data_IF_903801717191
#
_entry.id   IF_903801717191
#
_cell.length_a   1.000
_cell.length_b   1.000
_cell.length_c   1.000
_cell.angle_alpha   90.00
_cell.angle_beta   90.00
_cell.angle_gamma   90.00
#
_symmetry.space_group_name_H-M   'P 1'
#
loop_
_entity.id
_entity.type
_entity.pdbx_description
1 polymer ?
#
# COMPACT_ATOMS: atom_id res chain seq x y z
N UNK A 1 1.58 -7.16 11.32
CA UNK A 1 2.44 -6.96 10.49
C UNK A 1 2.42 -8.04 9.64
N UNK A 2 2.96 -8.63 8.45
CA UNK A 2 3.44 -9.93 8.14
C UNK A 2 4.75 -10.77 8.72
N UNK A 3 4.49 -11.16 9.48
CA UNK A 3 5.54 -11.76 10.62
C UNK A 3 6.54 -12.57 9.96
N UNK A 4 6.39 -12.32 8.90
CA UNK A 4 7.49 -13.56 8.01
C UNK A 4 8.40 -12.52 6.79
N UNK A 5 7.90 -11.60 6.95
CA UNK A 5 8.61 -10.70 5.15
C UNK A 5 8.04 -9.22 5.40
N UNK A 6 9.06 -8.21 5.38
CA UNK A 6 8.71 -6.77 4.95
C UNK A 6 8.61 -6.44 3.31
N UNK A 7 7.44 -5.92 3.66
CA UNK A 7 7.44 -5.29 1.91
C UNK A 7 7.21 -3.96 1.82
N UNK A 8 8.46 -3.43 1.24
CA UNK A 8 8.61 -1.78 1.23
C UNK A 8 7.99 -1.44 -0.07
N UNK A 9 7.37 -0.42 -0.34
CA UNK A 9 7.03 0.57 -1.54
C UNK A 9 8.24 1.55 -1.35
N UNK A 10 9.19 1.84 -2.90
CA UNK A 10 9.69 2.34 -2.85
C UNK A 10 9.77 3.54 -4.12
N UNK A 11 8.79 4.95 -3.79
CA UNK A 11 8.64 5.87 -4.64
C UNK A 11 9.49 6.38 -5.29
N UNK A 12 10.10 6.13 -6.31
CA UNK A 12 11.59 6.80 -6.90
C UNK A 12 11.32 8.29 -7.64
N UNK A 13 11.30 9.15 -7.34
CA UNK A 13 11.90 10.75 -7.98
C UNK A 13 10.25 11.19 -7.77
N UNK A 14 9.99 12.20 -7.26
CA UNK A 14 8.80 13.29 -7.52
C UNK A 14 9.32 14.73 -7.61
N UNK A 15 8.22 15.41 -8.19
CA UNK A 15 8.22 16.35 -8.68
C UNK A 15 7.18 17.30 -7.76
N UNK A 16 7.29 18.08 -6.47
CA UNK A 16 6.18 19.19 -6.28
C UNK A 16 5.55 19.74 -6.98
N UNK A 17 4.36 19.73 -7.07
CA UNK A 17 3.08 20.69 -7.98
C UNK A 17 2.81 19.92 -9.21
N UNK A 18 3.67 18.76 -9.32
CA UNK A 18 3.27 17.67 -10.59
C UNK A 18 2.95 16.47 -10.39
N UNK A 19 3.47 15.69 -9.15
CA UNK A 19 3.30 14.64 -8.85
C UNK A 19 2.59 14.45 -7.51
N UNK A 20 2.49 15.11 -6.91
CA UNK A 20 1.48 15.44 -5.41
C UNK A 20 0.32 14.38 -5.52
N UNK A 21 -0.70 14.27 -6.37
CA UNK A 21 -1.93 13.20 -6.44
C UNK A 21 -1.27 11.82 -6.97
N UNK A 22 -0.30 11.84 -7.96
CA UNK A 22 0.19 10.70 -8.33
C UNK A 22 0.83 9.57 -6.87
N UNK A 23 2.13 10.32 -6.57
CA UNK A 23 2.76 10.01 -4.86
C UNK A 23 1.81 9.49 -3.74
N UNK A 24 0.61 10.68 -3.63
CA UNK A 24 -0.26 10.49 -2.59
C UNK A 24 -1.09 8.46 -3.32
N UNK A 25 -1.37 8.63 -4.08
CA UNK A 25 -2.58 7.04 -4.20
C UNK A 25 -1.32 6.01 -4.77
N UNK A 26 -0.05 6.29 -5.06
CA UNK A 26 0.83 5.25 -4.42
C UNK A 26 0.90 4.78 -3.15
N UNK A 27 1.05 5.57 -2.53
CA UNK A 27 1.43 5.20 -0.70
C UNK A 27 -0.21 4.87 -0.18
N UNK A 28 -1.15 5.39 -0.89
CA UNK A 28 -2.41 4.65 -0.15
C UNK A 28 -2.52 3.44 -0.97
N UNK A 29 -2.26 3.21 -2.18
CA UNK A 29 -2.72 1.56 -2.96
C UNK A 29 -1.35 0.52 -1.93
N UNK A 30 -0.22 1.18 -1.84
CA UNK A 30 0.84 0.35 -1.22
C UNK A 30 0.17 0.29 0.14
N UNK A 31 -0.05 0.87 1.10
CA UNK A 31 -0.61 0.84 2.32
C UNK A 31 -2.63 -0.09 2.20
N UNK A 32 -2.96 0.02 1.20
CA UNK A 32 -4.39 -0.77 0.94
C UNK A 32 -4.23 -2.06 0.22
N UNK A 33 -2.91 -2.59 -0.18
CA UNK A 33 -2.62 -3.45 -0.76
C UNK A 33 -1.38 -4.70 0.21
N UNK A 34 -1.80 -4.42 1.28
CA UNK A 34 -0.68 -5.02 2.07
C UNK A 34 1.18 -4.80 2.21
N UNK A 35 1.14 -3.78 1.42
CA UNK A 35 2.67 -3.08 2.12
C UNK A 35 2.59 -2.59 3.37
N UNK A 36 3.88 -2.85 3.78
CA UNK A 36 4.03 -2.69 5.30
C UNK A 36 4.67 -1.44 5.39
N UNK A 37 5.27 -0.95 4.88
CA UNK A 37 5.76 0.61 4.11
C UNK A 37 5.79 1.60 3.05
N UNK A 38 5.81 2.50 3.36
CA UNK A 38 6.17 3.21 1.89
C UNK A 38 7.53 4.31 2.15
N UNK A 39 8.38 4.64 0.79
CA UNK A 39 9.18 5.13 1.44
C UNK A 39 8.65 6.17 -0.10
N UNK A 40 9.37 7.86 0.40
CA UNK A 40 9.20 8.80 -0.57
C UNK A 40 10.26 9.95 -0.68
N UNK A 41 10.01 9.91 -1.79
CA UNK A 41 11.25 10.77 -1.78
C UNK A 41 11.22 12.49 -0.73
N UNK A 42 12.06 12.90 0.07
CA UNK A 42 11.95 13.86 0.66
C UNK A 42 11.48 14.97 0.24
N UNK A 43 11.30 15.47 -0.54
CA UNK A 43 10.72 16.68 -1.29
C UNK A 43 8.81 16.33 -1.53
N UNK A 44 8.27 15.33 -1.12
CA UNK A 44 7.16 14.82 -1.16
C UNK A 44 6.22 14.92 0.01
N UNK A 45 6.56 15.53 0.77
CA UNK A 45 6.07 15.83 2.16
C UNK A 45 4.64 16.34 2.25
N UNK A 46 3.65 16.45 1.33
CA UNK A 46 2.56 16.84 1.52
C UNK A 46 1.61 15.16 1.16
N UNK A 47 2.54 14.44 0.31
CA UNK A 47 2.21 12.88 0.66
C UNK A 47 2.40 12.67 1.34
N UNK A 48 3.56 12.57 2.02
CA UNK A 48 3.61 11.68 3.60
C UNK A 48 2.25 11.98 4.42
N UNK A 49 2.48 13.66 4.71
CA UNK A 49 1.53 13.48 5.93
C UNK A 49 -0.21 13.51 5.14
N UNK A 50 -0.43 13.32 3.97
CA UNK A 50 -2.08 12.99 3.65
C UNK A 50 -2.22 11.39 4.04
N UNK A 51 -1.08 10.84 3.38
CA UNK A 51 -0.87 8.97 3.69
C UNK A 51 -0.95 8.95 5.46
N UNK A 52 0.07 9.37 5.91
CA UNK A 52 -0.26 9.44 7.54
C UNK A 52 -1.48 9.63 8.40
N UNK A 53 -1.96 10.54 7.57
CA UNK A 53 -3.28 11.21 8.12
C UNK A 53 -4.49 9.82 7.91
N UNK A 54 -4.46 9.65 6.69
CA UNK A 54 -5.01 8.32 6.50
C UNK A 54 -5.17 6.74 7.29
N UNK A 55 -3.90 6.56 7.65
CA UNK A 55 -3.36 5.61 8.01
C UNK A 55 -3.97 5.45 9.69
N UNK A 56 -3.91 6.70 10.68
CA UNK A 56 -3.88 7.22 11.45
C UNK A 56 -5.55 7.23 12.10
N UNK A 57 -6.38 7.53 10.95
CA UNK A 57 -8.15 7.90 10.84
C UNK A 57 -8.42 6.14 10.58
N UNK A 58 -7.95 5.38 9.90
CA UNK A 58 -8.31 4.63 8.99
C UNK A 58 -7.60 2.98 9.33
N UNK A 59 -6.50 3.15 10.30
CA UNK A 59 -5.60 1.98 11.03
C UNK A 59 -4.60 1.72 10.02
N UNK A 60 -3.78 1.03 10.70
CA UNK A 60 -2.52 0.14 10.64
C UNK A 60 -2.16 -0.83 10.81
N UNK A 61 -0.96 -1.84 10.77
CA UNK A 61 0.19 -1.13 11.01
C UNK A 61 0.28 -0.53 9.11
N UNK A 62 1.32 0.92 8.98
CA UNK A 62 2.14 1.30 7.77
C UNK A 62 2.51 2.28 7.97
N UNK A 63 3.63 2.11 7.75
CA UNK A 63 4.99 3.25 7.95
C UNK A 63 5.43 4.09 6.45
N UNK A 64 5.28 4.88 6.88
CA UNK A 64 5.66 6.41 5.75
C UNK A 64 6.90 7.04 5.86
N UNK A 65 8.00 7.11 5.26
CA UNK A 65 9.33 7.60 5.37
C UNK A 65 9.34 8.35 4.02
N UNK A 66 10.67 9.56 4.34
CA UNK A 66 11.01 10.38 3.62
C UNK A 66 12.21 10.41 3.48
N UNK A 67 13.17 10.46 1.80
CA UNK A 67 14.65 10.09 2.31
C UNK A 67 14.98 10.82 0.83
N UNK A 68 16.16 11.44 1.02
CA UNK A 68 16.88 11.62 -0.18
C UNK A 68 18.02 10.70 -0.46
N UNK A 69 17.93 9.95 -0.39
CA UNK A 69 18.83 8.76 -0.71
C UNK A 69 18.48 7.31 -1.47
N UNK A 70 17.18 7.64 -2.26
CA UNK A 70 16.58 6.64 -2.95
C UNK A 70 17.63 5.75 -3.31
N UNK A 71 17.92 6.18 -4.69
CA UNK A 71 19.47 5.23 -5.23
C UNK A 71 20.19 4.28 -4.01
N UNK A 72 20.49 4.96 -3.36
CA UNK A 72 21.33 4.24 -2.12
C UNK A 72 20.24 3.12 -1.50
N UNK A 73 19.27 3.40 -1.12
CA UNK A 73 18.29 2.63 -0.43
C UNK A 73 18.47 1.19 -1.85
N UNK A 74 18.24 1.25 -2.67
CA UNK A 74 17.88 0.45 -3.28
C UNK A 74 19.22 -0.55 -3.85
N UNK A 75 20.48 0.74 -3.95
CA UNK A 75 21.49 -0.28 -3.94
C UNK A 75 22.21 -1.27 -3.13
N UNK A 76 22.02 -0.99 -1.43
CA UNK A 76 22.13 -1.50 -0.22
C UNK A 76 20.71 -2.42 0.36
N UNK A 77 19.57 -2.43 -0.54
CA UNK A 77 19.19 -3.31 0.00
C UNK A 77 19.24 -4.37 0.23
N UNK A 78 19.21 -5.44 1.54
CA UNK A 78 19.61 -6.52 1.78
C UNK A 78 18.67 -7.92 1.38
N UNK A 79 17.57 -7.42 0.64
CA UNK A 79 16.54 -8.63 0.15
C UNK A 79 16.27 -8.41 -1.21
N UNK A 80 15.16 -9.16 -1.44
CA UNK A 80 14.96 -8.76 -2.95
C UNK A 80 14.68 -7.38 -3.72
N UNK A 81 14.78 -7.04 -4.73
CA UNK A 81 14.31 -6.23 -5.12
C UNK A 81 13.56 -6.05 -6.44
N UNK A 82 12.16 -6.07 -6.99
CA UNK A 82 11.32 -5.92 -7.72
C UNK A 82 11.01 -4.42 -8.24
N UNK A 83 11.46 -4.24 -9.41
CA UNK A 83 11.27 -2.98 -9.81
C UNK A 83 10.17 -2.90 -11.28
N UNK A 84 9.46 -2.26 -11.06
CA UNK A 84 8.00 -1.95 -11.68
C UNK A 84 8.05 -1.12 -13.02
N UNK A 85 8.51 -1.61 -14.04
CA UNK A 85 8.66 -0.69 -15.54
C UNK A 85 7.92 -1.74 -16.53
N UNK A 86 7.68 -0.52 -17.44
CA UNK A 86 6.73 -1.63 -19.19
C UNK A 86 8.12 -2.24 -19.40
N UNK A 87 8.82 -2.09 -19.16
CA UNK A 87 10.38 -2.91 -20.03
C UNK A 87 10.39 -4.02 -19.64
N UNK A 88 10.12 -4.36 -18.36
CA UNK A 88 10.34 -5.75 -17.37
C UNK A 88 9.77 -7.07 -18.07
N UNK A 89 9.80 -8.10 -17.56
CA UNK A 89 9.21 -9.64 -17.80
C UNK A 89 8.02 -9.27 -17.34
N UNK A 90 6.73 -10.27 -17.85
CA UNK A 90 5.58 -9.98 -17.95
C UNK A 90 5.60 -10.70 -16.42
N UNK A 91 4.44 -9.82 -15.95
CA UNK A 91 4.06 -10.48 -14.20
C UNK A 91 3.69 -11.89 -14.26
N UNK A 92 2.63 -11.97 -14.92
CA UNK A 92 2.02 -13.77 -15.38
C UNK A 92 3.27 -14.70 -15.36
N UNK A 93 4.60 -14.36 -15.85
CA UNK A 93 5.99 -15.69 -15.78
C UNK A 93 6.54 -15.16 -14.64
N UNK A 94 6.86 -14.25 -14.12
CA UNK A 94 7.94 -14.17 -13.15
C UNK A 94 7.36 -13.73 -11.58
N UNK A 95 5.70 -13.93 -11.51
CA UNK A 95 5.17 -13.56 -9.76
C UNK A 95 5.07 -15.19 -9.49
N UNK A 96 5.58 -16.28 -9.69
CA UNK A 96 6.04 -17.02 -9.19
C UNK A 96 7.27 -16.85 -8.13
N UNK A 97 8.29 -16.89 -9.45
CA UNK A 97 9.54 -16.72 -8.90
C UNK A 97 9.61 -15.50 -7.93
N UNK A 98 9.19 -14.55 -7.69
CA UNK A 98 9.18 -13.26 -7.23
C UNK A 98 8.68 -13.90 -5.89
N UNK A 99 7.58 -14.51 -5.42
CA UNK A 99 6.82 -15.16 -4.15
C UNK A 99 8.56 -16.44 -3.87
N UNK A 100 8.21 -17.13 -4.56
CA UNK A 100 9.64 -18.21 -3.96
C UNK A 100 10.51 -17.70 -3.54
N UNK A 101 11.15 -16.20 -4.09
CA UNK A 101 12.69 -15.64 -3.82
C UNK A 101 12.50 -15.20 -2.01
N UNK A 102 10.96 -14.69 -2.12
CA UNK A 102 10.42 -13.83 -0.67
C UNK A 102 9.82 -14.91 0.47
N UNK A 103 9.94 -15.68 -0.13
CA UNK A 103 9.36 -16.92 0.38
C UNK A 103 9.67 -17.47 2.05
N UNK A 104 11.09 -17.59 1.91
CA UNK A 104 11.61 -17.72 3.05
C UNK A 104 11.70 -16.94 4.45
N UNK A 105 11.24 -15.94 4.16
CA UNK A 105 11.29 -14.21 4.88
C UNK A 105 12.14 -13.83 4.31
N UNK A 106 12.30 -13.05 3.23
CA UNK A 106 13.12 -12.26 2.56
C UNK A 106 11.96 -10.96 2.72
N UNK A 107 12.89 -10.11 2.83
CA UNK A 107 12.70 -8.22 2.62
C UNK A 107 12.36 -8.19 1.26
N UNK A 108 11.15 -7.55 0.34
CA UNK A 108 10.98 -7.10 -0.63
C UNK A 108 11.15 -5.58 -0.67
N UNK A 109 11.41 -5.17 -1.61
CA UNK A 109 11.61 -3.89 -2.14
C UNK A 109 11.49 -3.91 -3.52
N UNK A 110 9.63 -3.10 -3.83
CA UNK A 110 9.02 -2.98 -4.52
C UNK A 110 9.19 -1.25 -5.24
N UNK A 111 10.08 -0.98 -6.33
CA UNK A 111 10.02 0.12 -7.30
C UNK A 111 9.26 1.03 -7.59
N UNK A 112 8.87 2.15 -7.64
CA UNK A 112 7.98 2.02 -8.59
C UNK A 112 8.57 3.55 -9.24
N UNK A 113 8.84 3.64 -10.78
CA UNK A 113 9.16 4.78 -11.00
C UNK A 113 8.51 5.99 -11.49
N UNK A 114 9.22 7.45 -11.31
CA UNK A 114 8.85 8.61 -12.09
C UNK A 114 9.35 8.53 -13.21
N UNK A 115 9.00 10.14 -14.01
CA UNK A 115 9.11 10.01 -15.76
C UNK A 115 10.97 9.38 -15.79
N UNK A 116 11.80 9.41 -14.98
CA UNK A 116 13.26 8.96 -15.40
C UNK A 116 13.88 8.42 -14.16
N UNK A 117 13.43 6.85 -14.54
CA UNK A 117 14.39 5.77 -14.00
C UNK A 117 15.74 5.69 -14.01
N UNK A 118 16.48 5.65 -13.47
CA UNK A 118 18.17 5.89 -13.80
C UNK A 118 18.39 4.14 -14.11
N UNK A 119 19.62 3.69 -15.13
CA UNK A 119 19.98 2.46 -15.28
C UNK A 119 20.64 1.61 -14.13
N UNK A 120 20.92 2.64 -13.17
CA UNK A 120 21.32 1.61 -12.38
C UNK A 120 20.22 0.80 -11.40
N UNK A 121 19.13 1.41 -11.44
CA UNK A 121 17.97 0.75 -10.59
C UNK A 121 17.47 -0.33 -11.50
N UNK A 122 17.47 -0.61 -13.00
CA UNK A 122 17.28 -1.75 -13.61
C UNK A 122 18.14 -2.75 -13.32
N UNK A 123 19.90 -2.23 -13.15
CA UNK A 123 21.14 -3.62 -13.20
C UNK A 123 20.65 -3.94 -11.48
N UNK A 124 19.93 -2.92 -10.72
CA UNK A 124 20.33 -3.61 -9.51
C UNK A 124 19.35 -4.21 -9.12
N UNK A 125 17.97 -4.19 -9.89
CA UNK A 125 16.91 -4.73 -9.38
C UNK A 125 16.82 -6.55 -9.47
N UNK A 126 16.45 -6.90 -8.67
CA UNK A 126 16.50 -8.98 -9.27
C UNK A 126 15.20 -9.19 -9.98
N UNK A 127 14.06 -8.54 -10.12
CA UNK A 127 13.02 -8.57 -11.06
C UNK A 127 12.97 -7.70 -11.81
N UNK A 128 13.12 -6.67 -12.65
CA UNK A 128 12.23 -5.99 -13.80
C UNK A 128 10.83 -6.28 -14.22
N UNK A 129 9.76 -5.57 -13.65
CA UNK A 129 8.81 -6.51 -13.62
C UNK A 129 7.91 -5.64 -14.57
N UNK A 130 6.78 -6.25 -15.83
CA UNK A 130 5.97 -5.50 -16.15
C UNK A 130 4.75 -5.95 -16.30
N UNK A 131 3.62 -5.28 -15.42
CA UNK A 131 2.12 -5.46 -15.21
C UNK A 131 1.46 -5.25 -16.86
N UNK A 132 1.89 -4.75 -17.40
CA UNK A 132 1.62 -5.36 -18.70
C UNK A 132 2.71 -4.28 -19.35
N UNK A 133 3.90 -4.88 -20.68
CA UNK A 133 4.27 -4.03 -21.33
C UNK A 133 4.04 -2.88 -22.46
N UNK A 134 2.99 -2.13 -21.62
CA UNK A 134 2.16 -1.06 -22.03
C UNK A 134 2.18 0.46 -21.02
N UNK A 135 2.16 1.68 -21.99
CA UNK A 135 2.56 3.06 -20.99
C UNK A 135 1.30 2.72 -20.36
N UNK A 136 1.44 3.00 -18.59
CA UNK A 136 0.25 3.28 -17.65
C UNK A 136 0.13 3.89 -16.75
N UNK A 137 0.07 3.55 -16.09
CA UNK A 137 0.30 4.29 -14.45
C UNK A 137 1.06 3.33 -13.45
N UNK A 138 2.08 4.19 -12.72
CA UNK A 138 2.70 2.87 -11.51
C UNK A 138 1.49 2.96 -10.44
N UNK A 139 0.50 3.65 -10.28
CA UNK A 139 -0.69 2.88 -9.31
C UNK A 139 -1.14 1.77 -9.83
N UNK A 140 -1.15 1.90 -11.32
CA UNK A 140 -2.14 0.15 -11.74
C UNK A 140 -1.19 -0.42 -11.57
N UNK A 141 0.20 -0.62 -11.90
CA UNK A 141 1.19 -1.42 -11.73
C UNK A 141 1.65 -1.69 -10.53
N UNK A 142 1.65 -0.85 -9.64
CA UNK A 142 1.96 -1.53 -8.00
C UNK A 142 0.82 -2.44 -8.26
N UNK A 143 -0.53 -1.90 -8.09
CA UNK A 143 -1.62 -2.61 -7.71
C UNK A 143 -1.94 -4.19 -8.43
N UNK A 144 -1.73 -3.96 -9.11
CA UNK A 144 -1.70 -5.43 -9.83
C UNK A 144 -0.81 -6.52 -9.64
N UNK A 145 0.35 -5.66 -9.42
CA UNK A 145 1.83 -6.24 -8.51
C UNK A 145 1.36 -7.05 -7.24
N UNK A 146 1.06 -6.46 -6.30
CA UNK A 146 0.66 -6.25 -4.90
C UNK A 146 -0.98 -7.56 -4.94
N UNK A 147 -1.42 -7.10 -5.49
CA UNK A 147 -3.05 -8.39 -6.19
C UNK A 147 -2.05 -9.67 -6.20
N UNK A 148 -1.44 -10.00 -7.29
CA UNK A 148 -0.82 -11.44 -7.68
C UNK A 148 0.40 -11.29 -6.30
N UNK A 149 1.42 -10.67 -5.77
CA UNK A 149 2.16 -11.37 -4.99
C UNK A 149 1.75 -11.80 -3.63
N UNK A 150 0.11 -11.32 -3.40
CA UNK A 150 -0.45 -11.87 -2.17
C UNK A 150 -1.46 -12.52 -2.33
N UNK A 151 -2.17 -12.88 -3.53
CA UNK A 151 -3.09 -13.69 -4.47
C UNK A 151 -4.16 -13.58 -3.42
N UNK A 152 -4.35 -12.20 -3.66
CA UNK A 152 -5.82 -11.53 -2.75
C UNK A 152 -6.06 -11.99 -0.96
N UNK A 153 -5.11 -12.12 -0.60
CA UNK A 153 -5.03 -12.26 1.00
C UNK A 153 -4.69 -10.84 1.35
N UNK A 154 -4.53 -9.73 1.11
CA UNK A 154 -4.29 -8.92 1.23
C UNK A 154 -5.68 -8.18 1.28
N UNK A 155 -6.85 -8.66 0.70
CA UNK A 155 -7.45 -7.52 0.72
C UNK A 155 -9.22 -8.09 2.31
N UNK A 156 -8.19 -9.13 2.57
CA UNK A 156 -9.02 -9.83 4.15
C UNK A 156 -8.18 -9.12 4.90
N UNK A 157 -7.36 -8.20 4.99
CA UNK A 157 -6.29 -7.81 6.17
C UNK A 157 -7.29 -6.97 7.19
N UNK A 158 -7.51 -7.30 7.94
CA UNK A 158 -7.65 -6.51 9.63
C UNK A 158 -6.86 -4.66 9.55
N UNK A 159 -7.39 -3.81 10.18
CA UNK A 159 -6.74 -2.34 10.56
C UNK A 159 -7.12 -2.38 11.73
N UNK A 160 -5.58 -2.10 12.54
CA UNK A 160 -5.20 -2.29 14.08
C UNK A 160 -5.65 -0.30 14.08
N UNK A 161 -6.24 -0.30 15.55
CA UNK A 161 -6.12 0.80 15.88
C UNK A 161 -6.43 1.61 15.02
N UNK A 162 -7.66 1.99 14.30
CA UNK A 162 -8.24 2.47 13.28
C UNK A 162 -9.35 3.23 14.16
N UNK A 163 -9.45 4.51 14.12
CA UNK A 163 -10.22 5.24 14.33
C UNK A 163 -11.76 5.06 13.92
N UNK A 164 -12.10 4.98 13.10
CA UNK A 164 -13.10 4.59 11.90
C UNK A 164 -12.84 3.60 10.63
N UNK A 165 -14.21 2.85 10.61
CA UNK A 165 -14.12 1.71 9.36
C UNK A 165 -15.39 2.04 8.75
N UNK A 166 -15.20 1.89 7.50
CA UNK A 166 -15.97 1.96 6.71
C UNK A 166 -16.80 0.35 5.98
N UNK A 167 -18.18 0.90 6.12
CA UNK A 167 -18.93 -0.58 6.11
C UNK A 167 -19.09 -1.08 4.68
N UNK A 168 -18.93 -2.07 4.02
CA UNK A 168 -19.23 -2.48 2.85
C UNK A 168 -20.70 -2.96 2.55
N UNK A 169 -21.25 -2.13 2.14
CA UNK A 169 -22.95 -2.11 1.59
C UNK A 169 -23.03 -2.58 0.13
N UNK A 170 -24.47 -3.02 -0.35
CA UNK A 170 -24.61 -3.18 -2.00
C UNK A 170 -25.08 -1.15 -3.01
N UNK A 171 -25.19 -0.45 -1.79
CA UNK A 171 -25.33 0.89 -2.19
C UNK A 171 -25.61 1.76 -0.43
N UNK A 172 -24.68 2.58 -0.48
CA UNK A 172 -24.60 3.85 0.69
C UNK A 172 -23.26 3.93 1.00
N UNK A 173 -22.73 4.62 2.19
CA UNK A 173 -21.80 5.15 2.24
C UNK A 173 -21.67 5.22 3.80
N UNK A 174 -21.96 4.02 4.50
CA UNK A 174 -21.51 4.19 5.73
C UNK A 174 -20.11 3.87 6.53
N UNK A 175 -19.82 5.00 7.07
CA UNK A 175 -18.44 5.05 7.96
C UNK A 175 -18.94 4.98 9.79
N UNK A 176 -18.40 4.01 10.65
CA UNK A 176 -18.44 4.06 11.65
C UNK A 176 -17.16 4.12 12.70
N UNK A 177 -17.51 5.05 13.84
CA UNK A 177 -15.82 4.95 14.51
C UNK A 177 -15.89 4.27 15.15
N UNK A 178 -14.64 3.20 15.57
CA UNK A 178 -14.37 1.40 15.69
C UNK A 178 -14.82 1.66 17.25
N UNK A 179 -14.91 2.41 18.14
CA UNK A 179 -15.09 2.87 19.13
C UNK A 179 -16.32 1.93 19.97
N UNK A 180 -16.92 1.96 18.97
CA UNK A 180 -18.67 2.08 18.95
C UNK A 180 -19.66 0.63 19.22
N UNK A 181 -18.39 -0.16 19.24
CA UNK A 181 -18.70 -2.17 18.89
C UNK A 181 -19.67 -1.97 20.49
N UNK A 182 -21.10 -2.07 20.66
CA UNK A 182 -21.50 -2.61 21.79
C UNK A 182 -22.82 -1.90 22.11
N UNK A 183 -23.49 -0.33 21.64
CA UNK A 183 -24.90 -0.55 22.41
C UNK A 183 -26.25 -1.62 21.60
N UNK A 184 -26.42 -2.72 22.21
CA UNK A 184 -27.55 -2.77 21.50
C UNK A 184 -28.40 -1.59 21.55
N UNK A 185 -29.64 -2.34 20.83
CA UNK A 185 -30.81 -0.95 20.69
C UNK A 185 -31.79 -1.65 21.74
N UNK A 186 -31.83 -1.20 22.85
CA UNK A 186 -32.40 -1.08 24.03
C UNK A 186 -34.07 -1.42 23.49
N UNK A 187 -34.42 -2.44 23.82
CA UNK A 187 -36.26 -3.11 23.45
C UNK A 187 -37.04 -2.35 24.81
N UNK A 188 -37.45 -0.95 24.18
CA UNK A 188 -38.03 -0.12 24.59
C UNK A 188 -39.69 -0.94 24.76
N UNK A 189 -40.01 -1.60 25.29
CA UNK A 189 -41.26 -2.33 25.77
C UNK A 189 -41.99 -1.30 26.15
N UNK A 190 -43.42 -1.32 25.80
CA UNK A 190 -44.54 0.24 26.22
C UNK A 190 -44.48 -0.04 27.58
N UNK A 191 -44.35 0.89 28.29
CA UNK A 191 -44.97 1.19 29.66
C UNK A 191 -46.39 1.66 29.74
N UNK A 192 -47.32 0.60 29.92
CA UNK A 192 -48.68 0.56 30.22
C UNK A 192 -49.10 1.55 31.65
N UNK A 193 -49.26 3.11 31.53
CA UNK A 193 -49.77 3.52 32.88
C UNK A 193 -51.08 3.54 33.14
N UNK A 194 -51.76 2.99 34.09
CA UNK A 194 -52.69 2.51 34.62
C UNK A 194 -53.34 4.70 35.02
N UNK A 195 -54.92 4.45 34.90
CA UNK A 195 -55.38 5.92 35.11
C UNK A 195 -56.48 5.37 36.16
N UNK A 196 -56.62 5.79 37.03
CA UNK A 196 -57.69 5.83 37.77
C UNK A 196 -58.50 6.95 37.24
#
# INVERSE_FOLDING_TARGET
MNDAREVVVLRYGHRPGRDDRMTTHVGLTARALGADRVVFPDNAGQSAETVRDITDRFGGPFGVELRDDQTAIVRNWEGTVAHLTMYGERVQDVEGDVREAVAGGGDLLVVVGGEKVPWELYERADFNVGVTNQPHSEVAGLAVFLDRLFEGAELDREWEDADRRVMPEATGKTVVDAGDDGSEPGDGGPTTADRD
#
